data_IF_535984417166
#
_entry.id   IF_535984417166
#
_cell.length_a   1.000
_cell.length_b   1.000
_cell.length_c   1.000
_cell.angle_alpha   90.00
_cell.angle_beta   90.00
_cell.angle_gamma   90.00
#
_symmetry.space_group_name_H-M   'P 1'
#
loop_
_entity.id
_entity.type
_entity.pdbx_description
1 polymer ?
#
# COMPACT_ATOMS: atom_id res chain seq x y z
N UNK A 1 2.67 -18.98 -4.08
CA UNK A 1 2.53 -18.33 -3.86
C UNK A 1 0.99 -17.77 -4.02
N UNK A 2 0.10 -17.22 -3.68
CA UNK A 2 -1.15 -16.45 -3.86
C UNK A 2 -0.90 -15.50 -4.57
N UNK A 3 -2.35 -15.30 -5.78
CA UNK A 3 -1.95 -13.81 -6.53
C UNK A 3 -3.03 -12.88 -5.88
N UNK A 4 -2.85 -11.60 -5.60
CA UNK A 4 -3.64 -10.97 -4.75
C UNK A 4 -4.48 -10.57 -5.68
N UNK A 5 -6.09 -10.58 -4.84
CA UNK A 5 -7.31 -10.88 -6.04
C UNK A 5 -8.07 -9.09 -5.73
N UNK A 6 -6.72 -8.32 -5.81
CA UNK A 6 -7.37 -6.25 -5.35
C UNK A 6 -8.47 -6.07 -4.55
N UNK A 7 -8.78 -6.79 -2.98
CA UNK A 7 -9.62 -7.02 -2.27
C UNK A 7 -9.51 -5.05 -1.62
N UNK A 8 -8.02 -4.45 -2.00
CA UNK A 8 -8.32 -3.23 -1.05
C UNK A 8 -7.87 -3.26 0.02
N UNK A 9 -7.91 -4.41 1.43
CA UNK A 9 -7.54 -4.53 2.43
C UNK A 9 -6.12 -3.51 2.84
N UNK A 10 -5.10 -3.92 2.05
CA UNK A 10 -3.90 -3.73 1.90
C UNK A 10 -3.93 -1.69 2.11
N UNK A 11 -4.51 -1.09 1.09
CA UNK A 11 -4.33 0.01 0.61
C UNK A 11 -5.65 0.69 1.81
N UNK A 12 -6.23 -0.11 2.79
CA UNK A 12 -7.27 0.69 3.63
C UNK A 12 -6.80 0.84 4.75
N UNK A 13 -5.89 -0.02 5.42
CA UNK A 13 -5.53 -0.65 6.65
C UNK A 13 -3.97 -0.18 6.99
N UNK A 14 -3.02 -0.42 6.10
CA UNK A 14 -1.78 -0.25 6.52
C UNK A 14 -1.15 0.78 5.91
N UNK A 15 -0.21 1.50 6.72
CA UNK A 15 0.77 2.58 6.17
C UNK A 15 1.86 2.05 5.29
N UNK A 16 2.03 3.14 4.19
CA UNK A 16 2.60 2.78 3.38
C UNK A 16 3.42 4.39 3.18
N UNK A 17 4.88 4.01 3.02
CA UNK A 17 5.86 4.90 2.44
C UNK A 17 6.46 4.56 1.12
N UNK A 18 6.44 5.32 0.58
CA UNK A 18 7.01 5.15 -0.75
C UNK A 18 8.41 5.92 -1.66
N UNK A 19 9.20 5.04 -1.92
CA UNK A 19 10.47 6.02 -2.24
C UNK A 19 9.92 6.94 -3.83
N UNK A 20 10.56 7.91 -3.68
CA UNK A 20 11.12 9.01 -5.33
C UNK A 20 10.69 8.16 -6.17
N UNK A 21 11.63 7.60 -6.61
CA UNK A 21 11.17 6.24 -8.27
C UNK A 21 9.96 5.99 -7.75
N UNK A 22 8.97 5.89 -7.22
CA UNK A 22 7.69 5.37 -7.00
C UNK A 22 6.58 6.83 -7.34
N UNK A 23 7.31 7.56 -7.10
CA UNK A 23 6.32 8.78 -8.02
C UNK A 23 6.54 9.52 -9.26
N UNK A 24 7.77 8.81 -9.21
CA UNK A 24 8.35 9.05 -11.27
C UNK A 24 7.66 8.37 -11.97
N UNK A 25 7.41 7.04 -11.39
CA UNK A 25 6.75 6.13 -12.05
C UNK A 25 5.05 6.20 -12.18
N UNK A 26 4.81 6.81 -11.06
CA UNK A 26 3.31 6.95 -11.26
C UNK A 26 2.93 8.50 -10.21
N UNK A 27 3.01 9.63 -11.00
CA UNK A 27 2.98 11.01 -10.34
C UNK A 27 1.85 11.71 -9.59
N UNK A 28 0.57 11.15 -9.79
CA UNK A 28 -0.31 11.01 -8.96
C UNK A 28 -0.59 10.51 -7.52
N UNK A 29 0.54 9.86 -7.06
CA UNK A 29 0.82 10.12 -5.54
C UNK A 29 1.99 10.90 -5.08
N UNK A 30 2.09 11.95 -5.94
CA UNK A 30 2.91 12.99 -5.35
C UNK A 30 1.82 14.15 -4.43
N UNK A 31 0.75 14.68 -5.01
CA UNK A 31 -0.20 15.39 -4.10
C UNK A 31 -0.67 14.60 -3.33
N UNK A 32 -1.21 13.71 -2.89
CA UNK A 32 -1.78 13.11 -1.65
C UNK A 32 -0.46 12.52 -0.50
N UNK A 33 0.79 12.61 -1.35
CA UNK A 33 1.52 11.95 -0.59
C UNK A 33 2.51 13.27 0.32
N UNK A 34 2.29 12.41 1.78
CA UNK A 34 3.01 13.63 2.89
C UNK A 34 4.61 13.15 2.83
N UNK A 35 5.34 14.70 2.54
CA UNK A 35 6.97 14.52 2.57
C UNK A 35 7.30 13.88 3.98
N UNK A 36 8.00 12.99 4.57
CA UNK A 36 8.48 12.53 5.49
C UNK A 36 9.60 13.02 5.69
N UNK A 37 9.86 13.86 7.12
CA UNK A 37 11.12 14.92 7.20
C UNK A 37 12.28 13.70 8.10
N UNK A 38 13.06 14.44 7.92
CA UNK A 38 14.39 13.28 9.13
C UNK A 38 13.66 13.54 10.53
N UNK A 39 14.28 12.69 11.20
CA UNK A 39 13.91 12.92 13.12
C UNK A 39 14.68 14.02 13.43
N UNK A 40 15.25 15.11 12.53
CA UNK A 40 15.07 16.50 12.70
C UNK A 40 14.10 17.74 12.78
N UNK A 41 12.68 16.97 11.95
CA UNK A 41 11.83 18.00 11.42
C UNK A 41 12.75 18.57 9.96
N UNK A 42 14.22 18.41 9.91
CA UNK A 42 14.37 18.90 8.07
C UNK A 42 14.46 18.15 7.46
N UNK A 43 14.33 18.67 5.94
CA UNK A 43 14.57 17.62 5.03
C UNK A 43 15.85 17.26 4.73
N UNK A 44 17.03 16.35 5.59
CA UNK A 44 18.25 16.21 5.19
C UNK A 44 18.35 15.14 4.33
N UNK A 45 18.15 15.31 3.04
CA UNK A 45 18.34 13.96 2.20
C UNK A 45 19.61 14.24 1.15
N UNK A 46 20.63 13.64 0.71
CA UNK A 46 21.85 13.78 -0.06
C UNK A 46 21.32 13.91 -1.45
N UNK A 47 20.33 13.22 -2.31
CA UNK A 47 19.65 13.60 -3.31
C UNK A 47 18.23 13.13 -3.13
N UNK A 48 17.23 13.69 -4.38
CA UNK A 48 15.92 13.77 -4.49
C UNK A 48 15.83 12.26 -4.41
N UNK A 49 16.67 11.14 -5.07
CA UNK A 49 16.49 9.82 -4.72
C UNK A 49 16.07 9.27 -3.66
N UNK A 50 16.45 10.00 -2.38
CA UNK A 50 16.56 9.39 -1.32
C UNK A 50 14.96 10.07 -0.38
N UNK A 51 14.12 10.70 -0.87
CA UNK A 51 13.32 10.87 -0.82
C UNK A 51 12.22 10.02 -0.06
N UNK A 52 11.84 10.53 0.91
CA UNK A 52 10.15 9.23 1.33
C UNK A 52 9.27 9.99 1.41
N UNK A 53 8.27 9.34 1.51
CA UNK A 53 6.94 9.90 1.21
C UNK A 53 5.87 9.09 2.03
N UNK A 54 4.87 9.64 2.84
CA UNK A 54 3.77 8.86 3.46
C UNK A 54 2.64 8.96 3.24
N UNK A 55 2.59 7.56 2.35
CA UNK A 55 1.33 7.64 1.09
C UNK A 55 0.06 7.10 1.27
N UNK A 56 0.09 6.49 2.81
CA UNK A 56 -0.77 6.14 3.40
C UNK A 56 -0.73 6.01 4.88
N UNK A 57 -1.82 6.56 6.12
CA UNK A 57 -1.43 6.30 7.64
C UNK A 57 -2.90 5.29 8.15
N UNK A 58 -2.50 4.21 7.66
CA UNK A 58 -3.40 2.58 8.01
C UNK A 58 -5.15 3.30 8.04
N UNK A 59 -5.74 2.96 9.20
CA UNK A 59 -7.03 2.82 8.97
C UNK A 59 -8.11 4.22 8.62
N UNK A 60 -7.00 5.52 9.55
CA UNK A 60 -7.48 6.43 9.75
C UNK A 60 -7.62 7.49 8.57
N UNK A 61 -6.40 6.85 7.61
CA UNK A 61 -6.09 7.72 6.27
C UNK A 61 -5.83 6.66 5.42
N UNK A 62 -6.67 5.82 4.96
CA UNK A 62 -6.84 4.78 3.74
C UNK A 62 -5.85 5.61 2.47
N UNK A 63 -5.20 4.73 1.78
CA UNK A 63 -4.91 5.05 0.38
C UNK A 63 -5.27 5.69 -0.05
N UNK A 64 -5.22 6.84 -0.91
CA UNK A 64 -5.52 7.74 -1.60
C UNK A 64 -6.02 7.18 -3.29
N UNK A 65 -5.24 6.11 -3.37
CA UNK A 65 -5.40 4.63 -4.88
C UNK A 65 -6.50 4.25 -4.30
N UNK A 66 -7.23 3.97 -3.41
CA UNK A 66 -8.36 3.15 -3.04
C UNK A 66 -9.07 4.08 -4.20
N UNK A 67 -10.21 3.34 -4.44
CA UNK A 67 -11.25 3.58 -5.52
C UNK A 67 -12.68 3.75 -5.13
N UNK A 68 -13.62 4.14 -5.21
CA UNK A 68 -14.60 4.27 -5.02
C UNK A 68 -15.23 2.73 -4.87
N UNK A 69 -15.16 1.75 -5.73
CA UNK A 69 -15.38 0.40 -6.04
C UNK A 69 -14.76 -0.42 -4.80
N UNK A 70 -13.59 0.10 -4.02
CA UNK A 70 -12.79 -0.47 -3.34
C UNK A 70 -11.82 -1.08 -3.84
N UNK A 71 -11.32 -1.12 -4.66
CA UNK A 71 -10.27 -1.54 -5.53
C UNK A 71 -8.91 -0.88 -5.99
N UNK A 72 -7.78 -1.28 -5.86
CA UNK A 72 -6.33 -0.52 -6.03
C UNK A 72 -6.29 0.21 -7.68
N UNK A 73 -6.43 1.33 -7.65
CA UNK A 73 -6.79 2.19 -9.09
C UNK A 73 -5.05 2.41 -9.84
N UNK A 74 -3.93 1.96 -9.24
CA UNK A 74 -2.57 1.94 -9.07
C UNK A 74 -1.78 0.83 -9.80
N UNK A 75 -2.34 -0.60 -9.60
CA UNK A 75 -2.58 -1.81 -9.87
C UNK A 75 -1.10 -2.00 -10.52
N UNK A 76 -1.24 -1.63 -12.04
CA UNK A 76 -0.07 -1.55 -12.98
C UNK A 76 1.45 -0.67 -12.84
N UNK A 77 0.81 -0.01 -11.68
CA UNK A 77 2.03 1.05 -11.48
C UNK A 77 2.18 1.25 -9.82
N UNK A 78 1.97 -0.35 -9.18
CA UNK A 78 2.04 0.24 -7.56
C UNK A 78 3.58 0.16 -7.28
N UNK A 79 4.05 0.92 -6.09
CA UNK A 79 4.86 0.93 -5.59
C UNK A 79 5.66 0.33 -5.19
N UNK A 80 7.07 -0.02 -5.35
CA UNK A 80 7.80 -1.10 -4.87
C UNK A 80 7.09 -2.07 -3.47
N UNK A 81 6.86 -0.71 -2.51
CA UNK A 81 6.32 -1.42 -1.44
C UNK A 81 5.12 -2.09 -1.33
N UNK A 82 4.45 -1.90 -2.45
CA UNK A 82 2.76 -2.59 -2.58
C UNK A 82 3.32 -4.18 -3.67
N UNK A 83 4.34 -3.92 -4.31
CA UNK A 83 5.24 -5.18 -5.14
C UNK A 83 5.56 -5.94 -4.07
N UNK A 84 6.03 -5.70 -3.46
CA UNK A 84 6.99 -6.51 -1.76
C UNK A 84 5.82 -7.15 -1.19
N UNK A 85 4.92 -6.53 -1.19
CA UNK A 85 4.08 -6.80 -0.17
C UNK A 85 3.18 -8.38 -0.61
N UNK A 86 3.54 -9.85 -0.39
CA UNK A 86 3.04 -10.87 -0.75
C UNK A 86 1.77 -11.25 -0.19
N UNK A 87 0.95 -11.52 -1.73
CA UNK A 87 -0.33 -11.46 -1.70
C UNK A 87 -0.35 -13.26 -0.54
N UNK A 88 -0.91 -13.62 0.36
CA UNK A 88 -1.34 -14.83 1.37
C UNK A 88 -0.10 -14.81 2.37
N UNK A 89 0.26 -13.49 2.22
CA UNK A 89 1.88 -13.49 3.76
C UNK A 89 0.66 -13.61 4.75
N UNK A 90 1.78 -13.61 6.20
CA UNK A 90 0.67 -13.76 7.49
C UNK A 90 -0.02 -12.36 7.28
N UNK A 91 0.80 -11.11 7.25
CA UNK A 91 -0.29 -9.60 7.54
C UNK A 91 -1.18 -9.61 6.57
N UNK A 92 -0.83 -10.17 5.21
CA UNK A 92 -2.70 -10.24 4.00
C UNK A 92 -3.65 -11.27 4.58
N UNK A 93 -3.44 -12.36 5.25
CA UNK A 93 -4.05 -13.31 6.26
C UNK A 93 -4.78 -12.73 7.01
N UNK A 94 -3.91 -11.99 8.39
CA UNK A 94 -4.57 -11.16 9.06
C UNK A 94 -5.74 -10.30 8.50
N UNK A 95 -5.16 -9.44 8.05
CA UNK A 95 -6.25 -8.47 7.39
C UNK A 95 -7.15 -9.18 6.69
N UNK A 96 -7.28 -9.84 5.69
CA UNK A 96 -8.15 -10.91 5.43
C UNK A 96 -9.39 -11.09 6.85
N UNK A 97 -8.89 -12.36 7.77
CA UNK A 97 -9.44 -12.53 8.51
C UNK A 97 -9.93 -11.35 9.26
N UNK A 98 -9.82 -10.40 9.97
CA UNK A 98 -10.21 -9.33 10.29
C UNK A 98 -11.25 -8.82 9.76
N UNK A 99 -11.49 -8.61 8.80
CA UNK A 99 -12.09 -8.06 7.69
C UNK A 99 -13.22 -9.75 7.15
N UNK A 100 -13.32 -10.69 7.79
CA UNK A 100 -14.08 -11.64 7.14
C UNK A 100 -14.20 -12.19 6.21
N UNK A 101 -13.07 -12.12 5.56
CA UNK A 101 -12.43 -12.47 3.89
C UNK A 101 -11.85 -13.79 3.65
N UNK A 102 -12.27 -14.69 2.79
CA UNK A 102 -11.63 -16.15 3.25
C UNK A 102 -10.26 -15.70 2.57
N UNK A 103 -9.14 -16.61 3.48
CA UNK A 103 -8.07 -16.92 3.03
C UNK A 103 -7.46 -17.11 1.32
N UNK A 104 -6.51 -16.21 1.14
CA UNK A 104 -5.87 -16.02 -0.06
C UNK A 104 -5.70 -17.73 -0.89
N UNK A 105 -5.89 -18.38 -2.02
CA UNK A 105 -5.67 -19.88 -2.24
C UNK A 105 -6.58 -20.78 -1.40
N UNK A 106 -6.88 -20.47 -0.58
CA UNK A 106 -7.61 -21.63 0.25
C UNK A 106 -8.88 -21.46 -0.24
N UNK A 107 -9.55 -22.47 -1.20
CA UNK A 107 -10.75 -22.65 -1.27
C UNK A 107 -11.91 -22.97 -0.70
N UNK A 108 -12.86 -21.99 -0.74
CA UNK A 108 -14.50 -22.34 0.37
C UNK A 108 -14.48 -23.96 0.60
N UNK A 109 -13.96 -24.60 1.80
CA UNK A 109 -14.23 -26.03 2.31
C UNK A 109 -15.87 -25.29 2.96
N UNK A 110 -16.50 -25.51 1.89
CA UNK A 110 -18.38 -25.85 2.34
C UNK A 110 -18.26 -26.98 2.60
N UNK A 111 -18.79 -27.15 3.68
CA UNK A 111 -19.47 -28.96 4.08
C UNK A 111 -18.44 -29.50 5.09
#
# INVERSE_FOLDING_TARGET
MAECDRCGLCCRQLIIEIAHVDVVREPRLLPPATRLLDGNGAISYESDWDKEYGLACGSSHPCPMLAEDGLCSIYPTRPNVCVSFEAGSAQCEELREAAGLPRLGGGAGDD
#
